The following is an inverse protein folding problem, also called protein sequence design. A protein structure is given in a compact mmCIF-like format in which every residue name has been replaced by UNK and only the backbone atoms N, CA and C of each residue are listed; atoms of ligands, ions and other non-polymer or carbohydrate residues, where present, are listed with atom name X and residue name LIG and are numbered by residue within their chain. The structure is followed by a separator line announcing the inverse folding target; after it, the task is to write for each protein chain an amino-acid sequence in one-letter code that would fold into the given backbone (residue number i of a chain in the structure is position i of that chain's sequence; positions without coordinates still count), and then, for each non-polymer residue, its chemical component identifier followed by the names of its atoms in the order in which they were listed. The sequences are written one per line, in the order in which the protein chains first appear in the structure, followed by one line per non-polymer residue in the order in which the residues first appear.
data_IF_682012169620
#
_entry.id   IF_682012169620
#
_cell.length_a   1.000
_cell.length_b   1.000
_cell.length_c   1.000
_cell.angle_alpha   90.00
_cell.angle_beta   90.00
_cell.angle_gamma   90.00
#
_symmetry.space_group_name_H-M   'P 1'
#
loop_
_entity.id
_entity.type
_entity.pdbx_description
1 polymer ?
#
# COMPACT_ATOMS: atom_id res chain seq x y z
N UNK A 1 7.28 -31.52 -4.00
CA UNK A 1 6.55 -32.58 -5.49
C UNK A 1 5.30 -32.80 -5.44
N UNK A 2 4.64 -31.95 -6.12
CA UNK A 2 3.70 -31.70 -6.46
C UNK A 2 3.10 -32.82 -7.26
N UNK A 3 2.51 -33.95 -7.74
CA UNK A 3 1.91 -33.97 -8.97
C UNK A 3 1.05 -33.65 -9.65
N UNK A 4 1.38 -32.98 -11.21
CA UNK A 4 -0.09 -32.62 -11.71
C UNK A 4 -0.50 -33.44 -12.13
N UNK A 5 -1.90 -33.47 -12.42
CA UNK A 5 -2.76 -34.85 -13.10
C UNK A 5 -2.44 -34.19 -14.69
N UNK A 6 -2.62 -35.11 -15.29
CA UNK A 6 -2.56 -35.21 -17.29
C UNK A 6 -3.87 -34.83 -17.37
N UNK A 7 -3.60 -34.37 -18.73
CA UNK A 7 -4.82 -33.83 -19.22
C UNK A 7 -5.32 -35.00 -19.84
N UNK A 8 -6.86 -35.42 -19.64
CA UNK A 8 -7.57 -36.27 -20.11
C UNK A 8 -8.00 -36.49 -22.02
N UNK A 9 -7.05 -37.46 -21.76
CA UNK A 9 -6.75 -38.08 -23.80
C UNK A 9 -7.90 -38.36 -23.94
N UNK A 10 -8.59 -37.63 -25.28
CA UNK A 10 -9.89 -38.46 -25.84
C UNK A 10 -9.94 -39.32 -26.40
N UNK A 11 -10.79 -40.51 -25.65
CA UNK A 11 -10.92 -41.52 -26.25
C UNK A 11 -11.84 -41.46 -27.79
N UNK A 12 -10.83 -42.29 -28.90
CA UNK A 12 -11.38 -42.08 -30.21
C UNK A 12 -12.53 -43.06 -30.32
N UNK A 13 -13.88 -43.16 -29.41
CA UNK A 13 -14.72 -44.10 -29.24
C UNK A 13 -16.38 -43.79 -29.61
N UNK A 14 -16.47 -42.47 -29.29
CA UNK A 14 -18.03 -42.15 -29.15
C UNK A 14 -18.54 -41.59 -30.18
N UNK A 15 -18.03 -41.84 -31.90
CA UNK A 15 -18.73 -41.11 -33.00
C UNK A 15 -19.12 -42.41 -33.48
N UNK A 16 -18.68 -43.80 -32.93
CA UNK A 16 -19.44 -45.20 -33.95
C UNK A 16 -20.89 -44.93 -33.28
N UNK A 17 -21.01 -44.99 -32.29
CA UNK A 17 -22.77 -45.05 -31.47
C UNK A 17 -23.88 -44.29 -31.70
N UNK A 18 -23.72 -43.15 -32.29
CA UNK A 18 -24.87 -42.07 -32.80
C UNK A 18 -25.24 -42.42 -34.20
N UNK A 19 -24.05 -42.91 -34.95
CA UNK A 19 -24.05 -42.91 -36.34
C UNK A 19 -25.51 -43.94 -36.66
N UNK A 20 -25.91 -45.21 -36.47
CA UNK A 20 -26.84 -46.01 -36.90
C UNK A 20 -28.24 -45.10 -36.65
N UNK A 21 -28.36 -44.44 -35.56
CA UNK A 21 -29.57 -43.83 -35.60
C UNK A 21 -29.27 -42.19 -36.35
N UNK A 22 -28.38 -41.73 -36.74
CA UNK A 22 -28.07 -40.44 -37.72
C UNK A 22 -28.55 -41.24 -39.10
N UNK A 23 -28.24 -42.24 -39.42
CA UNK A 23 -28.65 -43.09 -40.73
C UNK A 23 -30.02 -43.57 -40.95
N UNK A 24 -30.42 -44.20 -39.69
CA UNK A 24 -31.90 -44.53 -39.41
C UNK A 24 -32.87 -42.88 -39.53
N UNK A 25 -32.60 -42.05 -38.70
CA UNK A 25 -33.42 -40.85 -38.76
C UNK A 25 -33.11 -39.97 -40.14
N UNK A 26 -32.09 -39.74 -40.64
CA UNK A 26 -31.84 -39.88 -42.14
C UNK A 26 -33.00 -40.46 -43.60
N UNK A 27 -32.89 -41.86 -43.20
CA UNK A 27 -33.81 -42.49 -44.17
C UNK A 27 -34.92 -42.43 -43.78
N UNK A 28 -35.33 -41.80 -42.64
CA UNK A 28 -37.02 -41.89 -42.34
C UNK A 28 -37.71 -40.41 -42.99
N UNK A 29 -36.50 -39.36 -42.89
CA UNK A 29 -36.69 -38.41 -43.10
C UNK A 29 -36.80 -37.94 -44.72
N UNK A 30 -35.86 -39.30 -45.44
CA UNK A 30 -35.95 -39.22 -46.69
C UNK A 30 -37.32 -39.73 -47.57
N UNK A 31 -37.03 -41.24 -46.85
CA UNK A 31 -38.16 -41.94 -47.41
C UNK A 31 -39.76 -41.54 -47.20
N UNK A 32 -39.85 -40.50 -46.13
CA UNK A 32 -41.66 -40.07 -46.11
C UNK A 32 -41.82 -38.89 -47.23
N UNK A 33 -40.66 -38.44 -47.03
CA UNK A 33 -41.41 -37.33 -48.44
C UNK A 33 -41.11 -37.88 -50.23
N UNK A 34 -40.19 -38.98 -50.28
CA UNK A 34 -40.62 -39.72 -50.94
C UNK A 34 -41.82 -40.54 -51.34
N UNK A 35 -42.48 -40.75 -50.28
CA UNK A 35 -43.85 -41.76 -50.39
C UNK A 35 -44.90 -40.85 -50.69
N UNK A 36 -44.69 -39.27 -49.99
CA UNK A 36 -45.49 -38.65 -50.31
C UNK A 36 -45.68 -37.53 -51.56
N UNK A 37 -44.31 -37.65 -52.02
CA UNK A 37 -44.29 -37.39 -53.55
C UNK A 37 -44.37 -37.77 -54.76
N UNK A 38 -44.64 -38.89 -54.23
CA UNK A 38 -44.94 -40.33 -55.17
C UNK A 38 -45.87 -39.76 -55.83
N UNK A 39 -46.07 -39.53 -57.18
CA UNK A 39 -47.13 -39.06 -57.87
C UNK A 39 -48.37 -40.46 -58.15
N UNK A 40 -49.65 -40.31 -58.12
CA UNK A 40 -50.42 -41.03 -57.77
C UNK A 40 -50.65 -41.75 -58.59
N UNK A 41 -50.10 -42.07 -60.02
CA UNK A 41 -50.04 -43.10 -61.17
C UNK A 41 -49.08 -44.41 -60.44
N UNK A 42 -47.90 -43.78 -59.14
CA UNK A 42 -47.48 -45.32 -58.71
C UNK A 42 -47.83 -46.07 -57.84
N UNK A 43 -48.86 -45.20 -57.08
CA UNK A 43 -49.57 -45.78 -55.93
C UNK A 43 -51.14 -46.75 -56.27
N UNK A 44 -51.46 -46.27 -57.51
CA UNK A 44 -52.28 -46.91 -57.57
C UNK A 44 -51.85 -47.43 -59.54
N UNK A 45 -51.51 -48.78 -59.47
CA UNK A 45 -51.05 -48.95 -60.68
C UNK A 45 -51.97 -49.02 -61.97
N UNK A 46 -51.36 -48.96 -62.78
CA UNK A 46 -51.91 -48.85 -64.56
C UNK A 46 -53.61 -49.26 -64.80
N UNK A 47 -54.02 -48.00 -64.05
CA UNK A 47 -55.60 -48.35 -64.99
C UNK A 47 -55.54 -48.24 -66.09
N UNK A 48 -56.62 -48.77 -67.56
CA UNK A 48 -56.35 -48.17 -68.31
C UNK A 48 -57.83 -47.12 -68.48
N UNK A 49 -57.60 -45.62 -68.70
CA UNK A 49 -58.48 -44.90 -69.00
C UNK A 49 -59.40 -44.89 -70.14
N UNK A 50 -60.58 -45.05 -69.76
CA UNK A 50 -61.79 -44.70 -70.19
C UNK A 50 -62.49 -43.71 -69.88
N UNK A 51 -63.13 -42.56 -70.69
CA UNK A 51 -63.43 -41.27 -70.91
C UNK A 51 -64.82 -41.20 -69.88
N UNK A 52 -64.65 -40.60 -68.75
CA UNK A 52 -65.89 -39.73 -67.74
C UNK A 52 -64.64 -39.26 -67.06
N UNK A 53 -64.97 -37.56 -67.37
CA UNK A 53 -64.73 -36.66 -65.97
C UNK A 53 -65.61 -36.79 -64.85
N UNK A 54 -65.26 -37.40 -63.83
CA UNK A 54 -65.95 -37.60 -62.99
C UNK A 54 -65.30 -37.18 -61.57
N UNK A 55 -66.29 -36.10 -61.14
CA UNK A 55 -65.51 -34.95 -60.54
C UNK A 55 -64.94 -35.35 -59.19
N UNK A 56 -65.21 -37.02 -58.50
CA UNK A 56 -65.34 -37.98 -57.74
C UNK A 56 -63.36 -37.78 -57.43
N UNK A 57 -62.42 -38.30 -59.10
CA UNK A 57 -61.33 -38.39 -59.00
C UNK A 57 -60.30 -37.65 -58.67
N UNK A 58 -60.87 -36.22 -59.22
CA UNK A 58 -59.93 -34.97 -58.51
C UNK A 58 -60.71 -34.19 -57.11
N UNK A 59 -61.53 -34.29 -56.69
CA UNK A 59 -61.89 -34.21 -55.05
C UNK A 59 -61.13 -35.60 -54.36
N UNK A 60 -60.60 -36.55 -54.73
CA UNK A 60 -59.79 -37.44 -53.98
C UNK A 60 -58.27 -37.04 -54.16
N UNK A 61 -58.06 -36.72 -55.18
CA UNK A 61 -56.75 -36.25 -55.42
C UNK A 61 -56.48 -34.61 -54.77
N UNK A 62 -56.99 -33.92 -54.51
CA UNK A 62 -57.25 -32.54 -53.87
C UNK A 62 -57.12 -33.14 -51.96
N UNK A 63 -58.04 -33.98 -51.91
CA UNK A 63 -58.15 -34.47 -50.32
C UNK A 63 -56.74 -34.83 -49.90
N UNK A 64 -56.49 -36.20 -50.86
CA UNK A 64 -54.78 -36.41 -50.47
C UNK A 64 -53.56 -35.32 -50.69
N UNK A 65 -53.76 -34.22 -51.76
CA UNK A 65 -52.97 -33.17 -51.48
C UNK A 65 -53.03 -32.73 -50.02
N UNK A 66 -54.51 -31.94 -49.60
CA UNK A 66 -54.45 -31.38 -48.72
C UNK A 66 -53.73 -32.25 -47.07
N UNK A 67 -54.17 -33.73 -47.32
CA UNK A 67 -53.62 -34.34 -45.93
C UNK A 67 -52.22 -34.54 -45.97
N UNK A 68 -51.69 -34.83 -47.32
CA UNK A 68 -50.18 -34.46 -47.19
C UNK A 68 -49.72 -33.32 -46.53
N UNK A 69 -50.01 -31.82 -47.00
CA UNK A 69 -49.80 -30.51 -46.60
C UNK A 69 -49.87 -30.83 -45.45
N UNK A 70 -51.17 -31.37 -44.65
CA UNK A 70 -51.06 -31.04 -43.50
C UNK A 70 -50.11 -31.51 -42.48
N UNK A 71 -50.04 -33.08 -43.00
CA UNK A 71 -48.69 -33.97 -42.37
C UNK A 71 -47.47 -33.38 -42.17
N UNK A 72 -47.00 -32.06 -43.12
CA UNK A 72 -45.87 -31.31 -43.58
C UNK A 72 -45.79 -30.54 -42.51
N UNK A 73 -46.98 -29.46 -42.37
CA UNK A 73 -47.08 -28.37 -41.82
C UNK A 73 -46.68 -28.69 -40.12
N UNK A 74 -47.81 -29.91 -39.78
CA UNK A 74 -47.68 -30.72 -38.58
C UNK A 74 -46.11 -31.13 -37.97
N UNK A 75 -45.15 -31.69 -38.92
CA UNK A 75 -44.32 -32.33 -38.88
C UNK A 75 -43.31 -31.37 -38.54
N UNK A 76 -43.45 -29.89 -39.30
CA UNK A 76 -42.60 -28.53 -39.69
C UNK A 76 -42.81 -28.09 -37.80
N UNK A 77 -44.16 -28.02 -37.75
CA UNK A 77 -44.11 -27.63 -36.15
C UNK A 77 -43.32 -28.24 -35.38
N UNK A 78 -43.77 -29.64 -35.56
CA UNK A 78 -42.90 -30.32 -34.20
C UNK A 78 -41.38 -29.92 -34.30
N UNK A 79 -40.48 -30.11 -35.63
CA UNK A 79 -39.24 -29.84 -35.44
C UNK A 79 -38.94 -28.65 -35.51
N UNK A 80 -39.63 -27.02 -35.52
CA UNK A 80 -40.09 -26.13 -35.19
C UNK A 80 -39.68 -26.10 -33.63
N UNK A 81 -41.21 -26.94 -32.88
CA UNK A 81 -40.68 -26.64 -31.01
C UNK A 81 -39.88 -27.42 -30.30
N UNK A 82 -38.99 -28.50 -30.87
CA UNK A 82 -37.94 -29.09 -30.72
C UNK A 82 -37.00 -28.15 -30.73
N UNK A 83 -36.30 -27.29 -31.69
CA UNK A 83 -35.61 -26.19 -32.22
C UNK A 83 -36.18 -25.23 -31.02
N UNK A 84 -36.73 -24.95 -30.66
CA UNK A 84 -36.84 -23.78 -29.53
C UNK A 84 -37.24 -24.22 -28.42
N UNK A 85 -37.00 -25.61 -28.45
CA UNK A 85 -36.70 -26.22 -26.90
C UNK A 85 -35.42 -26.33 -26.44
N UNK A 86 -34.80 -26.89 -27.90
CA UNK A 86 -33.26 -26.86 -27.43
C UNK A 86 -32.46 -25.25 -27.63
N UNK A 87 -32.96 -24.58 -28.32
CA UNK A 87 -32.75 -23.59 -27.90
C UNK A 87 -32.69 -22.62 -26.63
N UNK A 88 -33.68 -22.80 -26.14
CA UNK A 88 -33.81 -22.33 -24.61
C UNK A 88 -33.19 -23.00 -23.29
N UNK A 89 -32.56 -24.27 -24.08
CA UNK A 89 -32.11 -24.97 -23.09
C UNK A 89 -30.76 -24.95 -23.22
N UNK A 90 -29.83 -24.73 -24.49
CA UNK A 90 -29.15 -24.00 -24.63
C UNK A 90 -28.75 -22.35 -24.58
N UNK A 91 -29.53 -21.60 -24.42
CA UNK A 91 -29.56 -20.25 -23.89
C UNK A 91 -29.45 -20.30 -22.44
N UNK A 92 -30.33 -20.66 -22.09
CA UNK A 92 -30.35 -21.69 -20.04
C UNK A 92 -28.88 -21.97 -19.33
N UNK A 93 -28.77 -22.87 -20.32
CA UNK A 93 -27.32 -23.29 -19.97
C UNK A 93 -25.88 -22.27 -20.04
N UNK A 94 -25.93 -21.60 -21.10
CA UNK A 94 -25.25 -20.66 -21.17
C UNK A 94 -25.12 -19.80 -20.06
N UNK A 95 -26.23 -19.28 -19.91
CA UNK A 95 -26.18 -18.38 -19.08
C UNK A 95 -25.92 -18.81 -17.87
N UNK A 96 -26.18 -19.92 -17.47
CA UNK A 96 -25.80 -20.68 -16.02
C UNK A 96 -24.50 -20.90 -15.98
N UNK A 97 -23.84 -20.97 -17.25
CA UNK A 97 -22.15 -21.23 -17.34
C UNK A 97 -21.49 -19.86 -16.75
N UNK A 98 -22.16 -18.80 -17.40
CA UNK A 98 -21.36 -17.87 -17.52
C UNK A 98 -21.54 -16.94 -15.71
N UNK A 99 -22.97 -17.02 -15.38
CA UNK A 99 -22.45 -17.03 -13.75
C UNK A 99 -21.99 -17.62 -12.56
N UNK A 100 -21.90 -18.84 -13.23
CA UNK A 100 -21.11 -19.98 -12.30
C UNK A 100 -19.60 -19.87 -12.61
N UNK A 101 -18.54 -18.85 -13.14
CA UNK A 101 -17.93 -18.44 -13.91
C UNK A 101 -17.38 -17.49 -13.50
N UNK A 102 -18.31 -16.32 -13.22
CA UNK A 102 -18.29 -15.11 -12.60
C UNK A 102 -18.56 -15.45 -11.25
N UNK A 103 -19.54 -16.29 -10.46
CA UNK A 103 -18.70 -16.98 -9.41
C UNK A 103 -17.47 -17.37 -9.03
N UNK A 104 -17.16 -18.25 -9.24
CA UNK A 104 -15.78 -18.95 -9.11
C UNK A 104 -14.93 -18.00 -9.22
N UNK A 105 -14.36 -16.72 -10.58
CA UNK A 105 -13.53 -15.78 -10.48
C UNK A 105 -13.56 -14.98 -8.88
N UNK A 106 -15.25 -14.56 -8.62
CA UNK A 106 -15.10 -13.66 -7.11
C UNK A 106 -14.28 -15.07 -6.11
N UNK A 107 -15.05 -15.79 -6.21
CA UNK A 107 -14.84 -17.14 -4.93
C UNK A 107 -12.89 -17.00 -4.53
N UNK A 108 -12.42 -17.28 -6.61
CA UNK A 108 -10.90 -17.53 -6.31
C UNK A 108 -10.12 -16.59 -6.16
N UNK A 109 -10.81 -15.22 -6.38
CA UNK A 109 -10.16 -13.67 -5.77
C UNK A 109 -10.32 -13.39 -3.82
N UNK A 110 -11.14 -13.64 -3.36
CA UNK A 110 -11.24 -14.20 -2.39
C UNK A 110 -10.41 -14.71 -1.30
N UNK A 111 -10.50 -15.97 -2.22
CA UNK A 111 -9.23 -17.15 -1.69
C UNK A 111 -7.90 -16.80 -1.46
N UNK A 112 -7.74 -15.80 -3.07
CA UNK A 112 -5.77 -15.53 -3.01
C UNK A 112 -6.09 -14.32 -2.00
N UNK A 113 -7.16 -13.39 -1.62
CA UNK A 113 -7.04 -12.32 -0.82
C UNK A 113 -6.97 -13.45 0.76
N UNK A 114 -7.57 -14.06 0.84
CA UNK A 114 -7.12 -15.16 2.59
C UNK A 114 -5.99 -15.51 2.94
N UNK A 115 -5.72 -15.87 1.10
CA UNK A 115 -4.61 -16.48 1.33
C UNK A 115 -3.38 -15.45 1.42
N UNK A 116 -3.24 -14.37 0.94
CA UNK A 116 -2.19 -13.74 0.77
C UNK A 116 -2.05 -13.06 2.06
N UNK A 117 -3.36 -12.23 3.11
CA UNK A 117 -3.62 -11.84 4.12
C UNK A 117 -3.12 -12.96 5.37
N UNK A 118 -3.12 -14.23 5.45
CA UNK A 118 -3.03 -15.53 6.49
C UNK A 118 -1.31 -15.54 6.22
N UNK A 119 -0.67 -14.95 4.58
CA UNK A 119 0.83 -15.08 4.94
C UNK A 119 1.40 -14.39 5.25
N UNK A 120 0.93 -12.57 4.73
CA UNK A 120 1.32 -11.69 5.37
C UNK A 120 1.65 -11.84 7.15
N UNK A 121 -0.37 -11.81 7.85
CA UNK A 121 -0.38 -12.16 9.36
C UNK A 121 1.15 -13.28 9.58
N UNK A 122 1.39 -14.28 8.92
CA UNK A 122 2.48 -15.19 9.44
C UNK A 122 3.68 -14.40 9.71
N UNK A 123 3.94 -14.11 8.59
CA UNK A 123 5.49 -13.13 8.08
C UNK A 123 5.66 -12.29 9.28
N UNK A 124 4.61 -11.44 9.31
CA UNK A 124 4.71 -10.32 10.73
C UNK A 124 4.62 -10.51 12.21
N UNK A 125 4.05 -11.70 12.14
CA UNK A 125 4.32 -12.89 13.59
C UNK A 125 5.70 -13.04 14.07
N UNK A 126 6.00 -13.59 12.69
CA UNK A 126 7.30 -14.45 12.51
C UNK A 126 8.60 -13.36 13.10
N UNK A 127 8.22 -11.68 12.65
CA UNK A 127 9.10 -11.27 12.44
C UNK A 127 8.85 -10.44 13.86
N UNK A 128 7.82 -9.99 14.87
CA UNK A 128 7.27 -10.12 15.59
C UNK A 128 7.99 -10.52 16.74
N UNK A 129 8.03 -11.81 16.72
CA UNK A 129 8.76 -13.34 17.29
C UNK A 129 10.23 -12.82 17.78
N UNK A 130 10.84 -12.66 16.33
CA UNK A 130 12.40 -12.35 16.32
C UNK A 130 12.76 -11.26 17.21
N UNK A 131 11.92 -10.04 17.01
CA UNK A 131 12.55 -8.41 18.29
C UNK A 131 12.39 -9.49 19.14
N UNK A 132 11.71 -10.30 19.70
CA UNK A 132 11.81 -10.16 20.91
C UNK A 132 12.62 -11.26 21.65
N UNK A 133 13.69 -11.74 20.94
CA UNK A 133 14.80 -12.46 21.01
C UNK A 133 15.49 -11.98 22.06
N UNK A 134 16.05 -11.92 23.09
CA UNK A 134 16.88 -11.81 24.16
C UNK A 134 18.73 -11.70 23.84
N UNK A 135 18.58 -12.90 23.97
CA UNK A 135 19.75 -13.57 23.62
C UNK A 135 20.99 -13.14 22.73
N UNK A 136 19.91 -13.00 21.70
CA UNK A 136 20.95 -12.58 19.44
C UNK A 136 20.35 -11.55 18.98
N UNK A 137 21.06 -10.47 19.28
CA UNK A 137 21.19 -9.56 18.01
C UNK A 137 21.27 -9.63 16.93
N UNK A 138 21.54 -10.56 16.60
CA UNK A 138 21.38 -10.96 14.65
C UNK A 138 19.72 -11.43 14.82
N UNK A 139 19.13 -11.95 15.56
CA UNK A 139 17.73 -12.39 15.18
C UNK A 139 17.18 -11.07 15.51
N UNK A 140 17.23 -10.40 15.88
CA UNK A 140 16.39 -9.61 16.35
C UNK A 140 16.82 -8.39 15.10
N UNK A 141 17.38 -8.28 14.70
CA UNK A 141 18.11 -7.76 13.35
C UNK A 141 17.30 -8.48 12.28
N UNK A 142 17.19 -9.54 12.06
CA UNK A 142 16.49 -10.20 11.19
C UNK A 142 14.64 -9.94 10.91
N UNK A 143 14.12 -9.71 12.30
CA UNK A 143 12.97 -8.84 12.59
C UNK A 143 12.70 -7.54 12.37
N UNK A 144 13.84 -6.89 12.44
CA UNK A 144 13.58 -5.50 11.98
C UNK A 144 13.86 -5.10 10.52
N UNK A 145 14.65 -6.10 9.88
CA UNK A 145 14.91 -5.75 8.43
C UNK A 145 13.40 -6.75 7.86
N UNK A 146 12.94 -7.56 8.66
CA UNK A 146 11.95 -8.35 8.17
C UNK A 146 10.31 -7.26 8.50
N UNK A 147 10.42 -6.87 9.27
CA UNK A 147 9.56 -5.58 9.38
C UNK A 147 9.93 -4.62 8.19
N UNK A 148 10.77 -4.05 8.18
CA UNK A 148 10.99 -3.05 7.00
C UNK A 148 10.32 -3.59 5.34
N UNK A 149 10.87 -5.01 5.53
CA UNK A 149 10.02 -5.40 4.01
C UNK A 149 8.92 -5.44 4.31
N UNK A 150 8.05 -5.82 5.23
CA UNK A 150 6.87 -6.03 5.31
C UNK A 150 5.62 -4.99 5.18
N UNK A 151 6.55 -3.88 5.92
CA UNK A 151 5.99 -2.47 5.38
C UNK A 151 6.07 -2.04 4.35
N UNK A 152 7.17 -2.44 3.57
CA UNK A 152 7.15 -1.76 2.00
C UNK A 152 6.39 -2.02 1.07
N UNK A 153 5.84 -3.64 1.22
CA UNK A 153 4.71 -3.90 0.79
C UNK A 153 3.65 -3.81 1.13
N UNK A 154 3.41 -2.98 1.98
CA UNK A 154 2.08 -2.98 3.11
C UNK A 154 1.39 -1.91 2.48
N UNK A 155 -0.06 -1.89 3.10
CA UNK A 155 -0.85 -0.97 2.77
C UNK A 155 -0.72 -0.03 3.93
N UNK A 156 -1.41 1.33 3.89
CA UNK A 156 -0.78 2.41 4.45
C UNK A 156 -1.02 1.92 6.27
N UNK A 157 -2.24 1.63 6.44
CA UNK A 157 -2.60 1.09 7.98
C UNK A 157 -1.41 -0.34 8.76
N UNK A 158 -0.96 -1.19 7.63
CA UNK A 158 -0.30 -1.89 8.04
C UNK A 158 1.00 -1.20 8.51
N UNK A 159 0.93 -0.56 7.72
CA UNK A 159 2.28 0.38 7.79
C UNK A 159 2.96 1.18 9.37
N UNK A 160 1.78 2.03 9.59
CA UNK A 160 1.33 2.35 10.74
C UNK A 160 1.75 1.40 12.13
N UNK A 161 1.00 0.42 11.87
CA UNK A 161 1.54 -0.42 12.79
C UNK A 161 2.77 -1.16 12.97
N UNK A 162 3.28 -1.30 11.99
CA UNK A 162 4.84 -1.64 12.23
C UNK A 162 5.93 -0.45 12.45
N UNK A 163 5.56 0.79 12.13
CA UNK A 163 6.34 2.18 12.94
C UNK A 163 5.74 1.87 14.58
N UNK A 164 4.72 1.35 14.40
CA UNK A 164 4.04 2.05 15.99
C UNK A 164 5.06 1.02 17.18
N UNK A 165 4.92 -0.74 16.14
CA UNK A 165 6.24 -1.66 16.79
C UNK A 165 7.33 -1.58 17.28
N UNK A 166 7.99 -0.65 16.13
CA UNK A 166 9.26 -0.08 16.19
C UNK A 166 9.48 0.74 17.24
N UNK A 167 8.67 1.67 16.95
CA UNK A 167 8.75 2.59 18.03
C UNK A 167 8.39 2.22 19.97
N UNK A 168 7.42 1.42 19.99
CA UNK A 168 7.35 0.61 20.62
C UNK A 168 8.21 -0.52 21.45
N UNK A 169 9.35 -1.00 20.32
CA UNK A 169 10.30 -1.63 20.28
C UNK A 169 11.65 -0.35 20.84
N UNK A 170 11.71 0.69 20.72
CA UNK A 170 13.02 1.29 21.09
C UNK A 170 12.35 1.98 21.86
N UNK A 171 11.27 2.37 22.73
CA UNK A 171 10.68 2.72 24.11
C UNK A 171 11.10 1.50 25.06
N UNK A 172 11.23 0.37 24.57
CA UNK A 172 11.33 -0.45 25.42
C UNK A 172 13.13 -1.41 25.79
N UNK A 173 13.64 -0.80 24.36
CA UNK A 173 15.21 -1.02 24.25
C UNK A 173 16.33 -0.71 25.92
N UNK A 174 16.31 -0.04 26.24
CA UNK A 174 16.79 0.21 27.42
C UNK A 174 16.21 -0.60 28.54
N UNK A 175 14.94 -0.86 28.58
CA UNK A 175 14.77 -1.69 29.86
C UNK A 175 15.41 -3.74 29.11
N UNK A 176 15.64 -3.43 28.10
CA UNK A 176 15.97 -4.27 27.69
C UNK A 176 17.27 -5.33 28.09
N UNK A 177 18.26 -3.79 27.82
CA UNK A 177 19.58 -3.89 28.12
C UNK A 177 19.90 -3.98 29.44
N UNK A 178 18.65 -3.46 30.81
CA UNK A 178 19.14 -3.90 31.90
C UNK A 178 19.16 -5.48 32.32
N UNK A 179 18.36 -6.23 31.50
CA UNK A 179 17.87 -7.51 31.35
C UNK A 179 19.29 -7.94 31.22
N UNK A 180 19.57 -7.71 30.32
CA UNK A 180 21.02 -8.62 29.71
C UNK A 180 22.02 -8.91 30.86
N UNK A 181 22.41 -7.70 32.15
CA UNK A 181 22.33 -8.87 33.32
C UNK A 181 24.58 -9.01 33.55
N UNK A 182 24.58 -9.13 32.33
CA UNK A 182 26.36 -9.47 32.14
C UNK A 182 27.35 -8.61 31.41
N UNK A 183 27.38 -7.42 30.69
CA UNK A 183 28.06 -6.49 30.37
C UNK A 183 27.90 -4.97 31.07
N UNK A 184 28.85 -4.71 30.85
CA UNK A 184 29.28 -3.13 31.66
C UNK A 184 28.31 -2.48 31.07
N UNK A 185 27.98 -1.18 31.79
CA UNK A 185 27.16 -0.41 30.98
C UNK A 185 27.72 0.44 29.64
N UNK A 186 27.10 0.40 28.72
CA UNK A 186 27.59 0.95 27.49
C UNK A 186 28.54 2.37 28.02
N UNK A 187 29.53 2.44 27.36
CA UNK A 187 30.05 3.62 27.76
C UNK A 187 28.85 4.62 26.82
N UNK A 188 28.89 6.12 27.85
CA UNK A 188 27.91 7.04 27.36
C UNK A 188 28.06 7.03 26.24
N UNK A 189 28.55 6.91 24.97
CA UNK A 189 28.55 6.88 23.60
C UNK A 189 28.56 6.06 22.85
N UNK A 190 27.81 4.64 23.47
CA UNK A 190 27.70 3.53 22.34
C UNK A 190 26.30 2.88 22.13
N UNK A 191 25.52 3.48 21.24
CA UNK A 191 24.30 3.22 20.84
C UNK A 191 24.33 1.94 20.51
N UNK A 192 22.96 0.74 21.30
CA UNK A 192 22.63 -0.25 20.62
C UNK A 192 22.32 -0.65 19.24
N UNK A 193 23.04 -1.31 18.97
CA UNK A 193 22.90 -2.29 17.62
C UNK A 193 21.52 -2.44 16.84
N UNK A 194 20.53 -2.86 17.50
CA UNK A 194 19.65 -2.79 17.85
C UNK A 194 18.61 -1.25 17.35
N UNK A 195 19.29 -0.61 18.63
CA UNK A 195 18.41 1.36 18.79
C UNK A 195 19.08 1.63 17.03
N UNK A 196 20.52 1.71 16.63
CA UNK A 196 20.76 1.65 15.36
C UNK A 196 19.96 1.66 14.14
N UNK A 197 19.49 0.29 14.05
CA UNK A 197 18.94 -0.46 12.87
C UNK A 197 17.44 -0.19 12.99
N UNK A 198 16.98 -0.47 13.73
CA UNK A 198 15.38 0.62 14.04
C UNK A 198 15.18 2.28 13.68
N UNK A 199 16.47 2.62 14.17
CA UNK A 199 16.17 4.29 13.78
C UNK A 199 16.59 4.64 12.07
N UNK A 200 17.76 3.59 11.70
CA UNK A 200 17.51 3.56 10.09
C UNK A 200 16.37 2.82 9.26
N UNK A 201 15.89 2.14 9.89
CA UNK A 201 14.56 1.65 9.60
C UNK A 201 13.85 2.98 9.10
N UNK A 202 13.22 3.00 10.54
CA UNK A 202 12.33 4.14 10.92
C UNK A 202 12.35 5.32 9.96
N UNK A 203 13.74 5.79 9.81
CA UNK A 203 13.65 6.94 8.32
C UNK A 203 13.80 6.90 7.10
N UNK A 204 14.15 5.38 6.63
CA UNK A 204 14.18 5.31 5.54
C UNK A 204 12.38 4.72 4.85
N UNK A 205 11.83 3.99 6.16
CA UNK A 205 9.84 3.72 6.21
C UNK A 205 9.50 4.97 5.89
N UNK A 206 9.62 6.10 6.64
CA UNK A 206 9.41 7.08 6.46
C UNK A 206 9.24 8.64 5.45
N UNK A 207 10.80 8.14 4.54
CA UNK A 207 10.88 8.72 3.43
C UNK A 207 10.11 8.55 2.49
N UNK A 208 10.10 6.88 1.97
CA UNK A 208 9.47 6.43 1.11
C UNK A 208 8.27 6.88 0.37
N UNK A 209 7.36 7.58 0.94
CA UNK A 209 5.91 7.38 0.51
C UNK A 209 5.20 9.26 0.40
N UNK A 210 4.60 9.12 -0.61
CA UNK A 210 3.96 10.51 -1.09
C UNK A 210 3.31 11.06 0.22
N UNK A 211 2.22 10.33 0.40
CA UNK A 211 1.75 10.95 1.79
C UNK A 211 2.53 10.79 3.35
N UNK A 212 3.66 11.21 2.99
CA UNK A 212 4.21 10.58 4.50
C UNK A 212 4.24 11.85 5.47
N UNK A 213 2.81 12.99 5.76
CA UNK A 213 2.55 13.91 5.92
C UNK A 213 1.84 13.69 7.53
N UNK A 214 1.07 12.16 7.54
CA UNK A 214 0.51 11.58 8.88
C UNK A 214 1.04 10.16 9.49
N UNK A 215 1.95 10.06 9.56
CA UNK A 215 2.87 8.98 10.45
C UNK A 215 2.16 9.43 11.76
N UNK A 216 1.66 8.69 12.64
CA UNK A 216 1.85 9.45 14.23
C UNK A 216 2.87 8.09 14.87
N UNK A 217 4.32 8.73 14.79
CA UNK A 217 5.46 8.06 15.56
C UNK A 217 5.34 8.87 16.85
N UNK A 218 5.09 7.99 17.56
CA UNK A 218 5.48 8.62 19.23
C UNK A 218 6.69 7.66 19.59
N UNK A 219 7.84 8.99 19.95
CA UNK A 219 9.00 8.53 19.85
C UNK A 219 9.33 9.34 21.24
N UNK A 220 8.43 8.90 22.34
CA UNK A 220 8.31 9.85 23.97
C UNK A 220 9.43 9.48 24.43
N UNK A 221 10.71 9.49 25.01
CA UNK A 221 11.80 9.12 26.28
C UNK A 221 12.68 8.58 25.51
N UNK A 222 12.38 8.20 24.06
CA UNK A 222 13.06 7.15 23.48
C UNK A 222 14.91 7.58 23.45
N UNK A 223 15.92 6.61 23.64
CA UNK A 223 17.51 6.96 23.47
C UNK A 223 17.63 6.74 22.21
N UNK A 224 17.98 7.59 21.33
CA UNK A 224 18.25 7.50 19.86
C UNK A 224 19.59 8.24 19.75
N UNK A 225 20.56 8.14 20.69
CA UNK A 225 21.88 9.03 20.42
C UNK A 225 22.44 8.62 19.87
N UNK A 226 23.13 9.51 18.93
CA UNK A 226 23.79 9.13 17.62
C UNK A 226 23.44 8.43 16.16
N UNK A 227 21.82 8.73 16.64
CA UNK A 227 21.00 7.51 15.67
C UNK A 227 21.33 8.36 14.16
N UNK A 228 21.47 7.86 13.38
CA UNK A 228 20.83 8.45 11.67
C UNK A 228 19.59 8.54 11.43
N UNK A 229 19.58 9.64 11.49
CA UNK A 229 17.86 9.43 11.24
C UNK A 229 17.49 11.39 9.49
N UNK A 230 18.92 10.71 8.67
CA UNK A 230 18.93 11.60 7.70
C UNK A 230 17.94 11.28 6.75
N UNK A 231 17.04 12.88 6.24
CA UNK A 231 15.61 12.71 5.80
C UNK A 231 14.69 12.03 6.12
N UNK A 232 15.12 11.45 7.72
CA UNK A 232 13.52 10.90 8.42
C UNK A 232 12.77 12.32 7.63
N UNK A 233 11.09 11.48 7.80
CA UNK A 233 9.73 12.29 7.26
C UNK A 233 9.00 12.21 9.12
N UNK A 234 9.43 12.53 9.82
CA UNK A 234 8.71 13.14 11.43
C UNK A 234 7.61 14.17 11.44
N UNK A 235 6.86 14.95 10.60
CA UNK A 235 5.88 15.72 10.98
C UNK A 235 4.85 14.75 12.14
N UNK A 236 4.84 16.46 13.17
CA UNK A 236 3.83 15.99 14.03
C UNK A 236 4.32 14.49 15.33
N UNK A 237 5.78 14.30 15.05
CA UNK A 237 6.15 12.88 15.54
C UNK A 237 6.16 13.49 17.27
N UNK A 238 5.85 12.59 18.09
CA UNK A 238 6.47 12.88 19.53
C UNK A 238 7.64 12.13 20.07
N UNK A 239 8.23 13.19 20.20
CA UNK A 239 9.82 13.33 20.78
C UNK A 239 10.21 14.29 22.03
N UNK A 240 8.61 14.50 22.34
CA UNK A 240 9.31 14.92 23.89
C UNK A 240 9.82 13.88 25.03
N UNK A 241 11.18 14.41 25.36
CA UNK A 241 12.60 14.23 26.42
C UNK A 241 13.21 12.69 25.39
N UNK A 242 13.16 13.04 24.20
CA UNK A 242 13.93 11.89 23.45
C UNK A 242 15.23 12.21 23.92
N UNK A 243 16.30 11.78 24.00
CA UNK A 243 17.74 11.58 23.34
C UNK A 243 18.34 11.68 22.15
N UNK A 244 18.43 12.83 21.53
CA UNK A 244 18.74 13.01 20.03
C UNK A 244 20.35 13.35 20.02
N UNK A 245 20.96 13.69 21.33
CA UNK A 245 22.72 13.65 20.96
C UNK A 245 23.57 12.90 20.43
N UNK A 246 23.96 14.16 19.64
CA UNK A 246 24.69 13.38 18.43
C UNK A 246 24.31 12.80 16.92
N UNK A 247 22.83 13.17 16.99
CA UNK A 247 22.10 12.36 16.12
C UNK A 247 22.42 12.92 14.46
N UNK A 248 22.32 12.26 13.75
CA UNK A 248 22.23 12.43 11.86
C UNK A 248 20.78 12.83 11.46
N UNK A 249 20.36 14.40 12.06
CA UNK A 249 18.90 14.45 11.62
C UNK A 249 18.90 15.90 10.37
N UNK A 250 19.82 15.65 9.53
CA UNK A 250 20.35 16.20 8.17
C UNK A 250 19.11 16.34 7.35
N UNK A 251 18.47 17.10 6.56
CA UNK A 251 17.40 17.02 5.66
C UNK A 251 16.05 16.75 6.41
N UNK A 252 15.75 16.41 7.67
CA UNK A 252 14.82 15.72 8.30
C UNK A 252 13.70 16.14 8.28
N UNK A 253 12.55 16.00 8.45
CA UNK A 253 11.00 16.76 8.23
C UNK A 253 10.48 16.58 9.84
N UNK A 254 10.59 17.49 10.66
CA UNK A 254 10.06 18.08 12.08
C UNK A 254 9.13 18.71 12.43
N UNK A 255 8.67 18.97 10.57
CA UNK A 255 7.12 19.88 10.99
C UNK A 255 6.76 19.48 12.09
N UNK A 256 5.83 20.69 13.02
CA UNK A 256 4.96 20.67 13.57
C UNK A 256 5.20 19.86 15.01
N UNK A 257 6.38 18.82 15.04
CA UNK A 257 7.04 17.58 15.95
C UNK A 257 6.99 18.76 17.63
N UNK A 258 6.38 17.41 18.31
CA UNK A 258 6.38 17.87 20.17
C UNK A 258 7.59 17.62 20.43
N UNK A 259 8.64 18.30 20.80
CA UNK A 259 10.28 18.31 21.25
C UNK A 259 10.20 18.46 22.44
N UNK A 260 9.34 18.91 23.41
CA UNK A 260 9.34 19.41 24.63
C UNK A 260 10.61 18.58 25.41
N UNK A 261 11.59 19.22 26.26
CA UNK A 261 12.53 18.78 27.26
C UNK A 261 13.80 17.76 25.81
N UNK A 262 13.20 17.78 24.31
CA UNK A 262 14.38 16.98 23.65
C UNK A 262 15.60 17.48 23.92
N UNK A 263 16.78 16.42 23.53
CA UNK A 263 18.46 16.28 24.29
C UNK A 263 18.69 16.49 22.53
N UNK A 264 19.27 17.64 21.84
CA UNK A 264 20.15 17.78 20.89
C UNK A 264 21.30 18.21 20.70
N UNK A 265 21.97 17.66 22.00
CA UNK A 265 23.55 18.69 22.04
C UNK A 265 24.56 18.02 21.23
N UNK A 266 25.01 18.55 20.07
CA UNK A 266 25.93 18.45 19.00
C UNK A 266 25.42 17.68 18.30
N UNK A 267 23.79 17.43 17.53
CA UNK A 267 23.16 17.05 17.00
C UNK A 267 22.98 17.44 15.45
N UNK A 268 23.31 17.13 14.21
CA UNK A 268 23.28 17.47 13.19
C UNK A 268 22.29 18.16 12.42
N UNK A 269 21.35 19.00 11.95
CA UNK A 269 20.20 19.20 11.71
C UNK A 269 20.20 20.37 10.52
N UNK A 270 21.30 20.13 10.18
CA UNK A 270 21.43 21.16 8.55
C UNK A 270 20.68 20.80 7.47
N UNK A 271 19.84 21.38 7.21
CA UNK A 271 18.68 22.05 6.67
C UNK A 271 17.63 21.40 6.87
N UNK A 272 17.51 20.97 7.94
CA UNK A 272 16.20 20.16 8.77
C UNK A 272 15.05 21.35 8.36
N UNK A 273 13.75 21.01 8.23
CA UNK A 273 12.65 21.64 8.55
C UNK A 273 11.97 21.03 9.98
N UNK A 274 12.21 21.96 10.66
CA UNK A 274 11.64 22.21 12.46
C UNK A 274 10.68 23.06 12.47
N UNK A 275 9.60 23.35 11.08
CA UNK A 275 8.54 24.60 11.57
C UNK A 275 7.69 24.38 11.78
N UNK A 276 7.21 25.87 12.86
CA UNK A 276 6.26 25.23 13.97
C UNK A 276 6.76 23.61 14.90
N UNK A 277 7.94 23.59 15.03
CA UNK A 277 8.49 22.37 15.98
C UNK A 277 7.96 22.73 17.42
N UNK A 278 8.02 21.90 18.96
CA UNK A 278 7.55 22.51 20.01
C UNK A 278 8.76 22.14 20.28
N UNK A 279 9.65 23.10 20.87
CA UNK A 279 11.41 22.87 21.67
C UNK A 279 11.03 23.47 23.02
N UNK A 280 9.98 23.87 23.75
CA UNK A 280 10.60 24.41 24.72
C UNK A 280 12.06 23.51 25.70
N UNK A 281 12.37 24.61 26.54
CA UNK A 281 13.65 23.61 27.32
C UNK A 281 14.35 22.62 26.76
N UNK A 282 14.63 22.56 25.33
CA UNK A 282 15.23 21.43 24.27
C UNK A 282 16.79 22.16 24.89
N UNK A 283 17.56 21.07 24.97
CA UNK A 283 19.03 21.07 24.92
C UNK A 283 19.86 21.19 23.49
N UNK A 284 20.02 22.12 22.91
CA UNK A 284 20.73 22.23 21.22
C UNK A 284 22.24 22.99 21.22
N UNK A 285 22.49 22.72 22.45
CA UNK A 285 23.95 23.58 23.11
C UNK A 285 25.18 22.45 21.36
N UNK A 286 25.95 23.24 20.78
CA UNK A 286 27.07 22.71 19.81
C UNK A 286 26.27 22.51 18.70
N UNK A 287 24.60 22.38 18.52
CA UNK A 287 24.29 22.02 17.56
C UNK A 287 24.12 22.29 16.33
N UNK A 288 23.80 21.60 14.95
CA UNK A 288 24.58 21.81 13.77
C UNK A 288 23.15 22.07 13.07
N UNK A 289 22.80 23.50 12.95
CA UNK A 289 21.47 23.88 12.39
C UNK A 289 21.57 24.92 11.53
N UNK A 290 22.90 24.53 10.63
CA UNK A 290 22.76 25.71 9.25
C UNK A 290 22.16 25.55 8.16
N UNK A 291 21.22 26.67 7.52
CA UNK A 291 20.32 26.05 6.69
C UNK A 291 18.69 25.42 6.87
N UNK A 292 19.07 25.62 8.54
CA UNK A 292 17.43 24.67 9.23
C UNK A 292 16.21 26.10 9.04
N UNK A 293 15.29 25.25 8.58
CA UNK A 293 13.64 26.12 8.91
C UNK A 293 13.12 26.08 10.01
N UNK A 294 13.17 26.91 11.16
CA UNK A 294 13.33 26.75 12.84
C UNK A 294 11.45 27.93 12.35
N UNK A 295 10.91 28.43 11.21
CA UNK A 295 10.09 29.56 11.25
C UNK A 295 8.98 28.99 12.13
N UNK A 296 8.58 29.82 13.10
CA UNK A 296 7.63 29.42 13.63
C UNK A 296 7.61 28.93 15.19
N UNK A 297 8.80 27.96 15.23
CA UNK A 297 8.98 27.27 16.06
C UNK A 297 8.71 27.95 17.39
N UNK A 298 8.88 26.74 18.58
CA UNK A 298 8.77 27.26 20.13
C UNK A 298 9.88 27.22 20.69
N UNK A 299 10.68 27.88 21.02
CA UNK A 299 12.27 27.94 21.01
C UNK A 299 12.17 28.12 22.86
N UNK A 300 11.58 28.49 23.18
CA UNK A 300 11.50 29.34 24.50
C UNK A 300 12.13 28.52 25.83
N UNK A 301 13.06 28.94 26.19
CA UNK A 301 13.93 28.47 27.66
C UNK A 301 15.12 27.69 26.70
N UNK A 302 14.81 26.87 25.59
CA UNK A 302 15.96 25.97 24.51
C UNK A 302 17.59 27.12 24.79
N UNK A 303 18.31 26.20 25.06
CA UNK A 303 19.72 25.88 25.22
C UNK A 303 20.38 25.87 23.48
N UNK A 304 20.79 27.12 22.88
CA UNK A 304 21.06 27.41 21.59
C UNK A 304 22.72 27.13 21.57
N UNK A 305 23.06 27.61 23.37
CA UNK A 305 24.49 27.88 23.36
C UNK A 305 25.48 27.58 21.94
N UNK A 306 26.43 27.67 21.84
CA UNK A 306 27.65 27.49 20.30
C UNK A 306 26.60 26.95 19.67
N UNK A 307 25.41 27.02 19.42
CA UNK A 307 25.06 26.69 17.90
C UNK A 307 25.19 26.47 16.76
N UNK A 308 25.44 26.26 15.81
CA UNK A 308 25.28 27.05 14.52
C UNK A 308 24.41 27.02 13.27
N UNK A 309 23.71 28.64 13.78
CA UNK A 309 22.45 28.62 12.99
C UNK A 309 22.55 29.56 11.73
N UNK A 310 24.05 29.19 11.27
CA UNK A 310 24.11 30.03 10.18
C UNK A 310 23.17 29.77 8.73
N UNK A 311 23.15 30.87 8.26
CA UNK A 311 21.52 30.84 6.81
C UNK A 311 20.23 30.20 7.62
N UNK A 312 20.03 30.13 8.63
CA UNK A 312 19.38 29.40 9.76
C UNK A 312 17.56 31.09 9.45
N UNK A 313 16.34 29.57 9.28
CA UNK A 313 15.41 30.73 9.02
C UNK A 313 14.70 30.40 10.77
N UNK A 314 14.41 31.45 11.88
CA UNK A 314 13.98 31.31 12.72
C UNK A 314 12.81 32.56 12.40
N UNK A 315 11.96 32.90 11.35
CA UNK A 315 11.24 33.71 11.66
C UNK A 315 9.99 33.46 12.41
N UNK A 316 9.86 34.16 12.72
CA UNK A 316 8.10 34.24 13.87
C UNK A 316 8.41 33.55 15.11
N UNK A 317 9.65 32.70 15.34
CA UNK A 317 9.97 31.51 16.68
C UNK A 317 9.54 32.56 18.09
N UNK A 318 9.60 31.75 18.89
CA UNK A 318 9.41 32.07 20.13
C UNK A 318 10.87 31.87 20.69
N UNK A 319 10.87 32.76 21.46
CA UNK A 319 12.76 32.84 21.54
C UNK A 319 12.57 33.15 23.57
N UNK A 320 11.82 33.24 24.10
CA UNK A 320 11.67 33.93 25.35
C UNK A 320 12.91 32.59 26.35
N UNK A 321 13.56 33.11 26.52
CA UNK A 321 14.03 32.88 27.44
C UNK A 321 15.27 32.16 26.92
N UNK A 322 15.55 32.06 25.31
CA UNK A 322 16.46 30.99 24.67
C UNK A 322 17.93 31.97 24.88
N UNK A 323 19.23 30.75 24.74
CA UNK A 323 20.68 31.12 25.28
C UNK A 323 20.86 30.56 24.33
N UNK A 324 21.58 31.73 23.83
CA UNK A 324 22.56 31.85 22.69
C UNK A 324 23.70 32.23 22.69
N UNK A 325 24.57 31.98 23.87
CA UNK A 325 25.95 31.88 24.15
C UNK A 325 26.79 31.39 23.51
N UNK A 326 27.61 32.33 22.40
CA UNK A 326 28.12 31.42 21.72
C UNK A 326 27.80 30.73 20.16
N UNK A 327 26.74 31.40 19.79
CA UNK A 327 25.63 31.06 18.61
C UNK A 327 26.77 31.53 17.75
N UNK A 328 26.77 30.93 16.35
CA UNK A 328 27.39 31.34 15.03
C UNK A 328 25.70 31.92 14.78
N UNK A 329 25.36 33.37 14.54
CA UNK A 329 24.03 33.79 13.87
C UNK A 329 23.99 34.06 12.24
N UNK A 330 25.31 33.70 11.46
CA UNK A 330 26.00 34.22 9.95
C UNK A 330 24.99 34.50 9.11
N UNK A 331 24.25 35.25 8.36
CA UNK A 331 23.07 35.21 8.01
C UNK A 331 21.77 34.58 8.15
N UNK A 332 21.43 34.09 9.39
CA UNK A 332 20.18 34.00 10.40
C UNK A 332 19.34 35.10 9.93
N UNK A 333 17.73 34.30 9.55
CA UNK A 333 16.93 34.92 9.92
C UNK A 333 15.78 35.09 11.36
N UNK A 334 15.59 36.18 11.82
CA UNK A 334 15.39 36.58 13.17
C UNK A 334 14.11 37.37 12.89
N UNK A 335 14.17 37.41 11.81
CA UNK A 335 12.54 38.85 11.62
C UNK A 335 11.43 38.10 12.35
N UNK A 336 10.68 38.91 13.17
CA UNK A 336 9.40 38.99 13.32
C UNK A 336 9.70 37.67 14.81
N UNK A 337 10.89 37.38 14.98
CA UNK A 337 11.03 36.51 16.54
C UNK A 337 10.32 36.69 17.43
N UNK A 338 9.94 36.55 18.56
CA UNK A 338 9.70 37.10 19.42
C UNK A 338 9.83 36.58 20.91
N UNK A 339 9.28 37.04 22.08
CA UNK A 339 9.98 37.13 23.31
C UNK A 339 11.71 37.27 23.53
N UNK A 340 12.40 37.58 23.01
CA UNK A 340 13.98 37.85 22.62
C UNK A 340 14.04 38.94 23.17
N UNK A 341 15.47 39.34 24.28
CA UNK A 341 16.01 40.70 24.24
C UNK A 341 17.51 40.84 23.92
N UNK A 342 17.80 42.12 23.99
CA UNK A 342 18.96 43.03 23.27
C UNK A 342 20.01 41.79 23.54
N UNK A 343 20.11 42.03 24.81
CA UNK A 343 21.23 41.02 25.96
C UNK A 343 21.06 39.32 25.19
N UNK A 344 20.09 38.80 25.37
CA UNK A 344 20.39 37.41 24.42
C UNK A 344 20.90 37.50 23.13
N UNK A 345 20.88 38.02 22.84
CA UNK A 345 21.01 38.21 21.23
C UNK A 345 22.77 38.66 21.19
N UNK A 346 22.94 39.62 22.12
CA UNK A 346 24.56 39.92 22.15
C UNK A 346 25.31 39.15 22.37
N UNK A 347 24.72 37.90 23.14
CA UNK A 347 25.70 36.45 23.64
C UNK A 347 25.89 35.52 22.98
N UNK A 348 25.42 35.71 21.04
CA UNK A 348 26.10 35.41 20.09
C UNK A 348 27.33 35.93 19.68
N UNK A 349 28.23 34.59 19.86
CA UNK A 349 29.46 34.76 18.97
C UNK A 349 29.96 35.46 18.10
N UNK A 350 29.31 35.33 16.71
CA UNK A 350 29.11 35.17 15.31
C UNK A 350 27.85 35.93 14.57
N UNK A 351 27.76 37.04 13.86
CA UNK A 351 27.12 37.61 13.01
C UNK A 351 27.35 38.20 12.00
N UNK A 352 26.67 38.58 11.02
CA UNK A 352 27.13 39.47 9.88
C UNK A 352 26.28 40.66 9.02
N UNK A 353 26.41 41.23 8.58
CA UNK A 353 25.06 42.15 7.71
C UNK A 353 24.48 41.33 7.18
N UNK A 354 23.95 40.20 6.77
CA UNK A 354 23.06 39.36 6.19
C UNK A 354 22.13 39.07 7.19
N UNK A 355 22.63 38.74 8.61
CA UNK A 355 21.59 38.58 9.77
C UNK A 355 20.39 39.79 9.68
N UNK A 356 19.50 39.02 9.97
CA UNK A 356 17.45 39.34 9.63
C UNK A 356 17.66 39.71 11.71
N UNK A 357 17.47 40.91 12.09
CA UNK A 357 17.64 40.80 13.44
C UNK A 357 15.84 41.24 13.58
N UNK A 358 15.04 40.78 14.87
CA UNK A 358 14.10 40.98 15.11
C UNK A 358 13.87 42.60 15.59
N UNK A 359 12.65 43.34 15.34
CA UNK A 359 11.46 44.30 15.04
C UNK A 359 12.52 45.12 16.39
N UNK A 360 13.35 46.52 16.15
CA UNK A 360 13.53 47.18 17.39
C UNK A 360 15.05 46.38 17.92
N UNK A 361 15.32 45.38 17.25
CA UNK A 361 16.83 44.79 17.88
C UNK A 361 18.20 44.89 17.14
N UNK A 362 18.42 45.99 16.36
CA UNK A 362 19.41 46.22 15.34
C UNK A 362 20.93 45.80 16.51
N UNK A 363 21.35 45.30 16.76
CA UNK A 363 22.84 45.58 16.98
C UNK A 363 23.70 46.71 17.52
N UNK A 364 23.93 47.21 18.19
CA UNK A 364 24.50 48.26 18.40
C UNK A 364 26.09 48.66 17.71
N UNK A 365 26.73 47.30 18.01
CA UNK A 365 27.97 46.69 17.45
C UNK A 365 28.16 46.38 16.00
N UNK A 366 29.26 46.53 15.60
CA UNK A 366 29.26 45.97 14.37
C UNK A 366 29.82 44.25 13.89
N UNK A 367 28.94 43.72 12.86
CA UNK A 367 29.58 42.29 13.07
C UNK A 367 30.56 41.73 13.31
N UNK A 368 30.14 40.48 14.29
CA UNK A 368 31.38 39.71 15.00
C UNK A 368 31.53 39.13 13.96
N UNK A 369 32.63 39.25 12.99
CA UNK A 369 32.98 38.23 12.26
C UNK A 369 34.40 37.62 12.68
N UNK A 370 34.35 36.40 13.06
CA UNK A 370 35.54 35.73 13.67
C UNK A 370 36.71 35.79 12.58
N UNK A 371 37.96 36.75 12.62
CA UNK A 371 38.88 36.73 12.24
C UNK A 371 39.80 35.52 11.79
#
# INVERSE_FOLDING_TARGET
MTVIPEPPVPHPGQWHRTWPWLCASLFVLVSIPLILWAPAWMVFGAFPWNHTTDSTSVEWANALTAARQSVLWTLGGLVALVGVVLSLYRNRREHLSVQLEQHRQFLDKDRQRLESDRHWTSRYTDAIGQLGDVKSVSVRLGGIYALERLASEAAVADRQTILDVLAAYLRESASMEHQKGHLPPPTEDEMSTDTAAVATVLARLTQSHENAGYWNINLHGVDLHGANLEGARLPSAHLDYANLEHANLRFAVLEDAGMHFVRLTDADLHNANCRGAHLPDAALSGASLGSADLSNAYLNRSDLSRSHLSHATLTGANLSGAIFDGAHLNGADLSQATGTTFEQLEAAEMWDESTRWPDGHTPSIPAKTGS
#
